data_IF_486702888564
#
_entry.id   IF_486702888564
#
_cell.length_a   1.000
_cell.length_b   1.000
_cell.length_c   1.000
_cell.angle_alpha   90.00
_cell.angle_beta   90.00
_cell.angle_gamma   90.00
#
_symmetry.space_group_name_H-M   'P 1'
#
loop_
_entity.id
_entity.type
_entity.pdbx_description
1 polymer ?
#
# COMPACT_ATOMS: atom_id res chain seq x y z
N UNK A 1 -23.18 -7.42 2.32
CA UNK A 1 -21.90 -7.01 3.30
C UNK A 1 -21.30 -8.53 4.02
N UNK A 2 -19.95 -7.95 4.00
CA UNK A 2 -18.71 -8.97 4.74
C UNK A 2 -18.50 -8.99 5.80
N UNK A 3 -18.43 -9.71 7.00
CA UNK A 3 -17.85 -9.46 7.80
C UNK A 3 -16.26 -9.94 8.14
N UNK A 4 -15.50 -9.06 8.12
CA UNK A 4 -14.16 -9.59 7.97
C UNK A 4 -13.87 -9.89 9.54
N UNK A 5 -14.39 -10.61 10.48
CA UNK A 5 -14.33 -11.04 11.65
C UNK A 5 -14.78 -12.51 11.47
N UNK A 6 -15.55 -12.76 10.35
CA UNK A 6 -15.96 -13.73 10.15
C UNK A 6 -15.01 -14.98 10.17
N UNK A 7 -14.95 -16.10 10.84
CA UNK A 7 -13.98 -16.79 10.45
C UNK A 7 -14.05 -17.95 9.36
N UNK A 8 -14.44 -17.84 8.62
CA UNK A 8 -14.30 -18.48 7.26
C UNK A 8 -13.48 -17.35 6.06
N UNK A 9 -13.36 -16.28 6.51
CA UNK A 9 -12.38 -15.08 5.70
C UNK A 9 -10.96 -15.24 6.49
N UNK A 10 -10.85 -15.09 8.21
CA UNK A 10 -9.47 -15.59 9.03
C UNK A 10 -8.88 -17.43 8.36
N UNK A 11 -9.90 -18.41 8.20
CA UNK A 11 -8.83 -19.04 7.48
C UNK A 11 -9.04 -19.66 6.18
N UNK A 12 -8.80 -18.38 5.18
CA UNK A 12 -8.30 -18.01 4.29
C UNK A 12 -6.80 -18.32 3.91
N UNK A 13 -6.40 -19.59 3.76
CA UNK A 13 -4.46 -19.43 3.86
C UNK A 13 -3.64 -17.86 3.25
N UNK A 14 -3.16 -17.48 4.04
CA UNK A 14 -2.66 -16.04 3.73
C UNK A 14 -0.64 -16.61 2.96
N UNK A 15 -0.26 -16.27 1.89
CA UNK A 15 0.98 -16.27 1.49
C UNK A 15 1.55 -15.31 0.83
N UNK A 16 2.92 -15.20 0.91
CA UNK A 16 3.74 -14.18 0.22
C UNK A 16 4.00 -14.47 -1.06
N UNK A 17 3.17 -13.66 -2.24
CA UNK A 17 3.46 -13.63 -3.68
C UNK A 17 4.99 -13.28 -4.00
N UNK A 18 5.97 -13.29 -3.10
CA UNK A 18 7.39 -13.11 -3.51
C UNK A 18 7.96 -11.42 -4.21
N UNK A 19 6.98 -10.74 -4.12
CA UNK A 19 6.88 -9.42 -5.08
C UNK A 19 7.95 -8.54 -4.41
N UNK A 20 8.67 -7.87 -5.27
CA UNK A 20 9.79 -6.94 -4.47
C UNK A 20 9.06 -6.03 -3.67
N UNK A 21 9.53 -5.19 -2.20
CA UNK A 21 8.90 -4.55 -1.45
C UNK A 21 9.92 -2.81 -2.07
N UNK A 22 9.05 -2.01 -2.47
CA UNK A 22 9.79 -1.29 -2.57
C UNK A 22 9.87 0.45 -1.67
N UNK A 23 10.30 0.97 -1.04
CA UNK A 23 10.00 1.79 -0.51
C UNK A 23 9.26 3.42 -1.16
N UNK A 24 8.44 3.31 -0.42
CA UNK A 24 7.12 4.22 -1.01
C UNK A 24 8.28 5.88 -0.76
N UNK A 25 8.83 6.41 0.08
CA UNK A 25 9.52 7.46 0.17
C UNK A 25 10.38 8.01 -0.73
N UNK A 26 10.89 7.06 -1.38
CA UNK A 26 11.47 7.13 -2.40
C UNK A 26 10.91 7.89 -3.92
N UNK A 27 9.78 7.41 -3.65
CA UNK A 27 8.81 7.43 -5.18
C UNK A 27 7.94 9.13 -5.11
N UNK A 28 8.78 10.49 -5.54
CA UNK A 28 8.25 11.71 -5.45
C UNK A 28 6.62 11.85 -5.44
N UNK A 29 5.93 10.97 -6.31
CA UNK A 29 4.52 11.34 -6.45
C UNK A 29 3.68 10.58 -5.67
N UNK A 30 4.09 9.96 -4.87
CA UNK A 30 3.21 9.47 -3.33
C UNK A 30 3.69 10.04 -2.30
N UNK A 31 2.70 10.75 -1.33
CA UNK A 31 2.80 11.05 -0.04
C UNK A 31 2.99 10.09 1.32
N UNK A 32 3.93 9.83 2.04
CA UNK A 32 3.45 8.76 3.00
C UNK A 32 3.26 10.04 4.25
N UNK A 33 2.31 9.46 5.07
CA UNK A 33 2.00 10.02 6.62
C UNK A 33 3.44 9.09 7.41
N UNK A 34 3.84 9.35 8.64
CA UNK A 34 4.75 9.16 8.92
C UNK A 34 4.47 8.97 11.02
N UNK A 35 3.08 9.40 11.44
CA UNK A 35 2.65 9.38 12.33
C UNK A 35 2.29 8.21 12.66
N UNK A 36 2.01 6.96 12.46
CA UNK A 36 2.40 5.48 12.55
C UNK A 36 3.15 4.70 12.25
N UNK A 37 4.49 5.38 12.29
CA UNK A 37 6.04 4.79 11.49
C UNK A 37 6.23 3.65 12.59
N UNK A 38 6.39 2.52 12.06
CA UNK A 38 7.36 1.18 12.92
C UNK A 38 8.30 1.48 13.05
N UNK A 39 9.56 1.47 14.18
CA UNK A 39 10.80 1.34 14.15
C UNK A 39 11.70 0.63 13.07
N UNK A 40 11.07 -0.44 12.10
CA UNK A 40 11.81 -0.73 11.24
C UNK A 40 11.46 -0.06 9.97
N UNK A 41 10.71 0.73 10.20
CA UNK A 41 10.11 1.28 8.65
C UNK A 41 9.68 1.03 7.76
N UNK A 42 8.92 -0.62 8.03
CA UNK A 42 8.02 -1.18 7.15
C UNK A 42 6.67 -0.75 6.45
N UNK A 43 6.06 0.31 7.38
CA UNK A 43 5.06 1.08 7.21
C UNK A 43 5.27 1.88 5.55
N UNK A 44 6.23 2.04 5.07
CA UNK A 44 6.30 2.69 4.41
C UNK A 44 6.86 1.79 3.22
N UNK A 45 6.71 0.24 3.03
CA UNK A 45 7.14 -0.80 2.11
C UNK A 45 6.02 -1.40 1.39
N UNK A 46 5.72 -0.80 -0.13
CA UNK A 46 4.72 -1.72 -0.61
C UNK A 46 5.00 -2.44 -1.92
N UNK A 47 4.20 -3.21 -2.17
CA UNK A 47 4.54 -4.64 -3.80
C UNK A 47 4.37 -3.31 -4.85
N UNK A 48 5.68 -3.97 -5.47
CA UNK A 48 5.71 -2.78 -6.78
C UNK A 48 4.58 -2.47 -7.72
N UNK A 49 4.02 -3.67 -8.28
CA UNK A 49 2.72 -3.35 -8.57
C UNK A 49 1.68 -2.59 -7.88
N UNK A 50 1.52 -2.51 -6.91
CA UNK A 50 0.45 -1.61 -5.47
C UNK A 50 1.14 -0.51 -6.37
N UNK A 51 2.37 -0.36 -6.09
CA UNK A 51 3.32 1.22 -6.20
C UNK A 51 2.81 1.74 -7.57
N UNK A 52 2.70 0.76 -8.77
CA UNK A 52 2.44 0.93 -10.24
C UNK A 52 0.72 1.17 -10.17
N UNK A 53 -0.14 0.71 -9.39
CA UNK A 53 -1.67 0.87 -9.75
C UNK A 53 -1.76 2.26 -8.69
N UNK A 54 -1.13 2.71 -7.58
CA UNK A 54 -1.22 4.20 -7.34
C UNK A 54 -0.66 5.27 -7.92
N UNK A 55 0.31 5.19 -8.68
CA UNK A 55 0.87 5.89 -9.87
C UNK A 55 -0.32 6.28 -10.93
N UNK A 56 -0.61 5.62 -11.10
CA UNK A 56 -2.00 5.20 -12.40
C UNK A 56 -2.98 5.90 -12.24
N UNK A 57 -3.38 5.69 -10.24
CA UNK A 57 -4.47 6.62 -9.79
C UNK A 57 -4.17 8.08 -9.42
N UNK A 58 -2.85 8.16 -9.31
CA UNK A 58 -2.50 9.88 -9.08
C UNK A 58 -2.19 11.00 -10.08
N UNK A 59 -2.46 9.87 -11.27
CA UNK A 59 -1.70 10.89 -12.52
C UNK A 59 -3.78 11.21 -12.68
N UNK A 60 -4.59 10.45 -12.59
CA UNK A 60 -6.13 10.31 -12.99
C UNK A 60 -6.59 11.52 -11.84
N UNK A 61 -6.33 11.49 -10.76
CA UNK A 61 -6.95 12.88 -10.65
C UNK A 61 -6.79 14.07 -10.99
N UNK A 62 -7.84 14.84 -10.59
CA UNK A 62 -7.82 16.28 -11.30
C UNK A 62 -6.59 17.00 -10.43
N UNK A 63 -6.39 18.25 -11.31
CA UNK A 63 -5.50 18.85 -10.95
C UNK A 63 -5.37 19.68 -9.46
N UNK A 64 -4.26 19.75 -8.60
CA UNK A 64 -4.50 19.97 -7.03
C UNK A 64 -4.05 19.04 -6.37
N UNK A 65 -4.51 17.91 -6.87
CA UNK A 65 -5.27 16.70 -5.71
C UNK A 65 -3.74 16.03 -5.75
N UNK A 66 -3.25 15.37 -4.72
CA UNK A 66 -2.50 14.60 -4.04
C UNK A 66 -2.24 13.43 -3.61
N UNK A 67 -2.25 12.10 -3.48
CA UNK A 67 -2.18 11.10 -2.49
C UNK A 67 -0.65 10.93 -1.70
#
# INVERSE_FOLDING_TARGET
MILLSDRRISAIPLGDNGEALVDVRQVAELRVDDRLADEAGAYAHLREATVQRLLAAQRTLPRGLRC
#
